data_IF_709229832835
#
_entry.id   IF_709229832835
#
_cell.length_a   1.000
_cell.length_b   1.000
_cell.length_c   1.000
_cell.angle_alpha   90.00
_cell.angle_beta   90.00
_cell.angle_gamma   90.00
#
_symmetry.space_group_name_H-M   'P 1'
#
loop_
_entity.id
_entity.type
_entity.pdbx_description
1 polymer ?
#
# COMPACT_ATOMS: atom_id res chain seq x y z
N UNK A 1 -10.13 38.81 3.20
CA UNK A 1 -11.28 38.59 2.02
C UNK A 1 -9.79 37.92 1.11
N UNK A 2 -8.74 38.35 1.23
CA UNK A 2 -7.73 37.37 0.72
C UNK A 2 -7.75 35.82 0.57
N UNK A 3 -7.53 35.35 2.08
CA UNK A 3 -7.82 33.77 2.41
C UNK A 3 -8.94 33.03 1.45
N UNK A 4 -9.91 33.98 1.77
CA UNK A 4 -10.90 33.41 1.15
C UNK A 4 -10.73 33.46 -0.37
N UNK A 5 -10.48 34.16 -1.16
CA UNK A 5 -9.79 33.99 -2.81
C UNK A 5 -9.27 33.15 -2.97
N UNK A 6 -7.88 32.56 -2.41
CA UNK A 6 -7.02 31.99 -2.29
C UNK A 6 -7.98 30.81 -1.81
N UNK A 7 -8.91 30.32 -1.15
CA UNK A 7 -9.72 29.19 -1.43
C UNK A 7 -10.43 28.52 -2.46
N UNK A 8 -10.98 29.77 -2.34
CA UNK A 8 -12.24 29.38 -3.65
C UNK A 8 -11.15 29.10 -5.43
N UNK A 9 -10.38 30.03 -5.58
CA UNK A 9 -8.64 29.38 -6.58
C UNK A 9 -8.65 28.04 -6.44
N UNK A 10 -8.33 27.15 -5.10
CA UNK A 10 -8.40 25.95 -4.35
C UNK A 10 -9.25 25.30 -5.09
N UNK A 11 -10.21 25.47 -4.84
CA UNK A 11 -11.72 24.65 -5.12
C UNK A 11 -12.31 25.18 -6.65
N UNK A 12 -11.97 25.69 -7.39
CA UNK A 12 -11.94 25.43 -8.44
C UNK A 12 -11.00 24.55 -9.16
N UNK A 13 -9.98 24.64 -8.90
CA UNK A 13 -9.11 23.67 -9.41
C UNK A 13 -9.30 21.99 -9.22
N UNK A 14 -9.71 21.69 -7.59
CA UNK A 14 -10.35 20.40 -7.43
C UNK A 14 -11.83 19.74 -7.96
N UNK A 15 -12.38 21.09 -8.28
CA UNK A 15 -13.31 20.55 -9.20
C UNK A 15 -13.33 19.96 -10.71
N UNK A 16 -12.09 20.21 -11.26
CA UNK A 16 -11.37 19.72 -12.46
C UNK A 16 -10.58 18.70 -12.49
N UNK A 17 -10.58 18.34 -11.22
CA UNK A 17 -10.35 16.97 -10.98
C UNK A 17 -10.95 15.83 -11.70
N UNK A 18 -10.20 15.14 -12.78
CA UNK A 18 -11.18 13.66 -13.53
C UNK A 18 -11.54 12.69 -12.92
N UNK A 19 -12.62 12.47 -12.28
CA UNK A 19 -12.71 11.40 -11.30
C UNK A 19 -13.38 9.63 -12.42
N UNK A 20 -13.22 8.74 -12.12
CA UNK A 20 -13.61 7.42 -12.47
C UNK A 20 -14.84 6.58 -11.51
N UNK A 21 -15.31 6.00 -11.98
CA UNK A 21 -16.70 5.22 -11.34
C UNK A 21 -15.60 4.38 -10.34
N UNK A 22 -16.47 4.22 -9.55
CA UNK A 22 -16.27 3.81 -8.09
C UNK A 22 -15.46 2.06 -8.22
N UNK A 23 -17.01 1.32 -9.28
CA UNK A 23 -17.33 0.07 -9.95
C UNK A 23 -15.53 -0.32 -10.26
N UNK A 24 -14.98 0.73 -11.30
CA UNK A 24 -14.20 1.09 -12.03
C UNK A 24 -12.49 0.56 -10.87
N UNK A 25 -12.84 2.01 -10.40
CA UNK A 25 -11.47 1.78 -9.18
C UNK A 25 -11.59 0.34 -8.54
N UNK A 26 -12.63 0.24 -8.09
CA UNK A 26 -12.75 -1.10 -6.51
C UNK A 26 -12.38 -2.23 -7.05
N UNK A 27 -12.27 -2.14 -8.83
CA UNK A 27 -11.83 -3.37 -9.67
C UNK A 27 -10.44 -3.46 -9.45
N UNK A 28 -9.72 -2.55 -9.84
CA UNK A 28 -8.42 -2.27 -9.85
C UNK A 28 -7.47 -2.73 -8.33
N UNK A 29 -8.09 -1.64 -7.31
CA UNK A 29 -7.71 -2.19 -5.79
C UNK A 29 -7.47 -3.50 -5.82
N UNK A 30 -9.00 -4.36 -5.91
CA UNK A 30 -8.93 -5.87 -6.21
C UNK A 30 -7.65 -6.73 -6.53
N UNK A 31 -7.39 -6.15 -7.82
CA UNK A 31 -6.39 -6.64 -8.77
C UNK A 31 -5.31 -6.35 -8.05
N UNK A 32 -4.81 -5.39 -7.85
CA UNK A 32 -3.68 -5.08 -7.16
C UNK A 32 -3.19 -5.67 -5.93
N UNK A 33 -4.52 -5.82 -5.07
CA UNK A 33 -4.12 -6.82 -4.00
C UNK A 33 -3.90 -7.81 -3.66
N UNK A 34 -4.25 -8.83 -5.13
CA UNK A 34 -4.79 -10.09 -5.14
C UNK A 34 -4.00 -10.47 -6.41
N UNK A 35 -2.89 -9.69 -7.08
CA UNK A 35 -1.83 -10.56 -7.96
C UNK A 35 -1.03 -11.05 -7.05
N UNK A 36 -0.34 -10.45 -6.39
CA UNK A 36 0.61 -10.95 -5.61
C UNK A 36 0.90 -11.44 -4.33
N UNK A 37 1.70 -12.49 -3.95
CA UNK A 37 1.67 -13.38 -2.61
C UNK A 37 1.89 -12.19 -1.59
N UNK A 38 1.41 -11.96 -0.28
CA UNK A 38 1.89 -11.01 0.61
C UNK A 38 2.33 -11.94 1.57
N UNK A 39 3.82 -12.20 2.29
CA UNK A 39 4.21 -12.85 3.83
C UNK A 39 3.62 -12.36 4.80
N UNK A 40 3.23 -10.90 4.77
CA UNK A 40 2.00 -11.38 6.22
C UNK A 40 1.10 -11.38 5.95
N UNK A 41 0.27 -11.63 4.98
CA UNK A 41 -1.29 -12.18 4.63
C UNK A 41 -1.35 -14.04 4.37
N UNK A 42 -1.01 -14.31 3.37
CA UNK A 42 -0.88 -15.57 3.20
C UNK A 42 0.12 -16.36 3.89
N UNK A 43 1.33 -15.78 4.52
CA UNK A 43 2.47 -16.41 5.17
C UNK A 43 3.06 -16.76 4.72
N UNK A 44 4.20 -16.87 5.00
CA UNK A 44 5.85 -18.05 4.73
C UNK A 44 5.72 -19.23 5.42
N UNK A 45 6.67 -20.16 4.55
CA UNK A 45 7.15 -20.97 4.71
C UNK A 45 8.20 -20.98 6.28
N UNK A 46 8.32 -21.90 7.49
CA UNK A 46 9.23 -21.51 8.11
C UNK A 46 10.73 -21.20 7.60
N UNK A 47 11.19 -22.26 6.30
CA UNK A 47 12.47 -21.88 6.01
C UNK A 47 12.88 -20.50 5.11
N UNK A 48 11.23 -19.68 4.87
CA UNK A 48 11.39 -18.83 4.14
C UNK A 48 11.29 -17.66 4.83
N UNK A 49 11.02 -17.82 6.26
CA UNK A 49 11.29 -16.78 7.42
C UNK A 49 12.44 -16.26 7.63
N UNK A 50 13.24 -15.01 7.39
CA UNK A 50 14.04 -15.08 7.77
C UNK A 50 14.28 -14.68 9.47
N UNK A 51 13.01 -14.13 9.70
CA UNK A 51 13.20 -14.06 11.47
C UNK A 51 12.55 -15.25 12.55
N UNK A 52 12.24 -16.71 11.51
CA UNK A 52 12.47 -18.06 12.46
C UNK A 52 13.83 -18.10 12.44
N UNK A 53 14.51 -17.61 13.86
CA UNK A 53 15.68 -18.36 14.66
C UNK A 53 15.66 -19.85 13.94
N UNK A 54 16.44 -20.00 12.67
CA UNK A 54 17.15 -21.32 12.79
C UNK A 54 17.67 -21.97 13.96
N UNK A 55 17.83 -22.96 14.96
CA UNK A 55 18.00 -23.21 15.70
C UNK A 55 19.78 -22.75 15.96
N UNK A 56 19.73 -22.77 16.80
CA UNK A 56 21.41 -22.72 17.37
C UNK A 56 22.46 -23.42 16.86
N UNK A 57 22.61 -23.04 15.67
CA UNK A 57 23.76 -23.44 14.94
C UNK A 57 25.05 -22.13 15.59
N UNK A 58 26.29 -23.18 15.94
CA UNK A 58 26.61 -23.06 16.89
C UNK A 58 28.07 -21.82 15.99
N UNK A 59 27.78 -20.78 15.55
CA UNK A 59 29.35 -20.27 15.17
C UNK A 59 28.65 -18.79 14.70
N UNK A 60 28.68 -18.55 15.97
CA UNK A 60 29.23 -16.81 15.74
C UNK A 60 30.75 -16.75 16.16
N UNK A 61 31.31 -16.11 14.85
CA UNK A 61 32.61 -16.15 14.68
C UNK A 61 32.55 -14.55 16.00
N UNK A 62 33.34 -14.27 16.88
CA UNK A 62 33.72 -13.34 17.36
C UNK A 62 35.34 -12.43 16.58
#
# INVERSE_FOLDING_TARGET
MERIKIQIEQYKKELDNPRIKMSESSVEIVRFCTTEPDPLRDGLPKSQNPFLKQGTSCCSII
#
